data_IF_474827640700
#
_entry.id   IF_474827640700
#
_cell.length_a   1.000
_cell.length_b   1.000
_cell.length_c   1.000
_cell.angle_alpha   90.00
_cell.angle_beta   90.00
_cell.angle_gamma   90.00
#
_symmetry.space_group_name_H-M   'P 1'
#
loop_
_entity.id
_entity.type
_entity.pdbx_description
1 polymer ?
#
# COMPACT_ATOMS: atom_id res chain seq x y z
N UNK A 1 9.80 -23.23 -14.47
CA UNK A 1 9.04 -22.62 -14.36
C UNK A 1 7.08 -22.57 -14.47
N UNK A 2 7.14 -22.95 -15.60
CA UNK A 2 5.20 -22.43 -16.15
C UNK A 2 4.62 -23.49 -15.25
N UNK A 3 5.50 -24.52 -15.12
CA UNK A 3 4.60 -26.22 -14.47
C UNK A 3 4.14 -25.69 -12.58
N UNK A 4 5.36 -24.90 -12.38
CA UNK A 4 5.18 -24.91 -10.91
C UNK A 4 3.85 -23.53 -11.03
N UNK A 5 4.00 -22.57 -11.79
CA UNK A 5 3.54 -21.44 -11.89
C UNK A 5 2.29 -21.30 -12.07
N UNK A 6 1.77 -22.88 -12.84
CA UNK A 6 0.61 -22.95 -12.71
C UNK A 6 -0.06 -24.17 -11.95
N UNK A 7 0.18 -24.77 -11.12
CA UNK A 7 0.69 -25.30 -10.26
C UNK A 7 0.15 -24.63 -9.24
N UNK A 8 0.34 -23.58 -8.67
CA UNK A 8 0.67 -22.44 -7.83
C UNK A 8 -0.77 -21.78 -7.91
N UNK A 9 -1.24 -21.67 -9.30
CA UNK A 9 -2.45 -20.21 -9.47
C UNK A 9 -3.77 -21.29 -9.12
N UNK A 10 -3.62 -22.99 -9.44
CA UNK A 10 -4.67 -23.71 -8.93
C UNK A 10 -4.77 -23.81 -7.48
N UNK A 11 -3.85 -23.88 -6.76
CA UNK A 11 -3.60 -23.83 -5.59
C UNK A 11 -4.16 -22.48 -4.70
N UNK A 12 -4.08 -21.26 -5.21
CA UNK A 12 -3.86 -20.58 -4.88
C UNK A 12 -4.78 -19.26 -5.35
N UNK A 13 -5.97 -19.61 -6.21
CA UNK A 13 -6.77 -18.64 -6.76
C UNK A 13 -6.97 -17.00 -6.50
N UNK A 14 -7.06 -16.89 -5.56
CA UNK A 14 -6.93 -15.05 -4.86
C UNK A 14 -5.79 -14.62 -5.09
N UNK A 15 -4.95 -15.61 -4.40
CA UNK A 15 -3.46 -14.26 -5.09
C UNK A 15 -3.18 -14.26 -6.73
N UNK A 16 -3.68 -15.66 -7.01
CA UNK A 16 -3.45 -15.57 -8.86
C UNK A 16 -4.38 -14.45 -9.11
N UNK A 17 -5.76 -14.12 -8.95
CA UNK A 17 -6.54 -13.21 -9.06
C UNK A 17 -5.57 -11.57 -8.64
N UNK A 18 -5.14 -11.33 -7.33
CA UNK A 18 -4.09 -10.24 -7.16
C UNK A 18 -3.40 -10.09 -8.32
N UNK A 19 -2.22 -11.20 -8.46
CA UNK A 19 -1.24 -11.18 -9.51
C UNK A 19 -1.29 -10.57 -11.01
N UNK A 20 -2.81 -11.38 -11.45
CA UNK A 20 -2.85 -10.82 -12.81
C UNK A 20 -3.38 -9.35 -12.75
N UNK A 21 -4.28 -8.81 -11.87
CA UNK A 21 -4.75 -7.50 -11.86
C UNK A 21 -3.00 -6.31 -11.82
N UNK A 22 -2.69 -6.56 -11.00
CA UNK A 22 -1.43 -6.03 -10.23
C UNK A 22 -0.31 -6.06 -11.62
N UNK A 23 -0.25 -7.23 -12.37
CA UNK A 23 0.60 -7.47 -13.66
C UNK A 23 0.43 -6.61 -14.69
N UNK A 24 -1.12 -6.49 -14.98
CA UNK A 24 -1.77 -5.40 -15.84
C UNK A 24 -2.02 -4.08 -15.62
N UNK A 25 -1.23 -3.45 -14.41
CA UNK A 25 -1.29 -2.35 -13.92
C UNK A 25 -2.46 -1.86 -13.43
N UNK A 26 -3.42 -2.46 -13.24
CA UNK A 26 -4.83 -2.30 -12.70
C UNK A 26 -4.63 -2.18 -11.34
N UNK A 27 -5.55 -1.02 -10.55
CA UNK A 27 -5.97 -0.80 -9.28
C UNK A 27 -7.43 -1.62 -8.90
N UNK A 28 -7.32 -1.62 -7.61
CA UNK A 28 -8.91 -2.44 -6.94
C UNK A 28 -9.86 -1.44 -7.51
N UNK A 29 -11.37 -2.00 -7.92
CA UNK A 29 -11.94 -1.62 -7.77
C UNK A 29 -12.50 -0.60 -6.91
N UNK A 30 -13.41 0.86 -6.72
CA UNK A 30 -13.43 1.58 -5.53
C UNK A 30 -12.24 1.94 -5.03
N UNK A 31 -11.59 1.71 -5.26
CA UNK A 31 -9.99 2.39 -4.28
C UNK A 31 -9.97 3.67 -3.94
N UNK A 32 -10.43 4.87 -4.81
CA UNK A 32 -10.93 5.75 -5.18
C UNK A 32 -11.92 6.23 -3.82
N UNK A 33 -12.95 5.82 -3.33
CA UNK A 33 -13.72 5.78 -2.73
C UNK A 33 -13.10 6.04 -0.91
N UNK A 34 -12.07 5.42 -0.98
CA UNK A 34 -10.73 5.01 0.43
C UNK A 34 -10.24 6.88 0.41
N UNK A 35 -10.11 7.72 -0.56
CA UNK A 35 -9.17 8.86 -0.60
C UNK A 35 -10.33 9.90 0.38
N UNK A 36 -9.28 10.56 1.18
CA UNK A 36 -10.03 11.64 2.67
C UNK A 36 -10.10 12.91 1.20
N UNK A 37 -11.67 13.40 1.90
CA UNK A 37 -11.89 14.50 1.37
C UNK A 37 -11.40 15.91 2.63
N UNK A 38 -11.12 17.04 2.34
CA UNK A 38 -10.28 18.07 2.62
C UNK A 38 -10.88 19.16 2.85
N UNK A 39 -11.76 19.37 3.44
CA UNK A 39 -12.63 20.82 3.68
C UNK A 39 -12.24 21.97 3.65
N UNK A 40 -12.65 23.04 2.82
CA UNK A 40 -12.29 24.57 2.34
C UNK A 40 -12.26 25.10 4.47
N UNK A 41 -11.24 25.89 4.20
CA UNK A 41 -11.56 26.94 5.42
C UNK A 41 -10.47 26.53 6.40
N UNK A 42 -9.85 24.64 6.51
CA UNK A 42 -8.60 24.40 7.31
C UNK A 42 -7.79 24.07 6.61
N UNK A 43 -6.56 24.48 7.47
CA UNK A 43 -5.21 24.54 6.44
C UNK A 43 -4.86 23.07 6.70
N UNK A 44 -3.66 22.67 5.75
CA UNK A 44 -3.05 21.26 5.84
C UNK A 44 -2.08 21.25 5.20
N UNK A 45 -0.79 21.17 5.39
CA UNK A 45 0.41 21.29 4.90
C UNK A 45 0.37 19.80 4.18
N UNK A 46 0.72 20.03 2.62
CA UNK A 46 0.28 19.15 1.77
C UNK A 46 1.34 17.81 2.06
N UNK A 47 2.06 17.49 3.05
CA UNK A 47 2.70 16.61 3.68
C UNK A 47 2.22 15.62 3.89
N UNK A 48 1.27 16.56 4.96
CA UNK A 48 0.07 15.46 5.76
C UNK A 48 -0.76 15.09 5.45
N UNK A 49 -1.72 15.96 4.23
CA UNK A 49 -2.53 15.41 3.68
C UNK A 49 -1.90 14.14 2.60
N UNK A 50 -0.45 13.94 1.73
CA UNK A 50 -0.01 12.91 1.21
C UNK A 50 0.26 11.66 2.27
N UNK A 51 0.42 11.79 4.04
CA UNK A 51 0.43 10.83 4.66
C UNK A 51 -0.85 10.32 4.92
N UNK A 52 -1.82 11.03 4.71
CA UNK A 52 -3.50 10.89 5.04
C UNK A 52 -3.82 9.74 3.52
N UNK A 53 -3.75 10.33 2.43
CA UNK A 53 -3.72 9.75 1.28
C UNK A 53 -3.39 8.33 1.41
N UNK A 54 -1.61 8.24 1.65
CA UNK A 54 -1.00 6.84 1.85
C UNK A 54 -1.69 5.31 2.73
N UNK A 55 -2.38 6.58 4.08
CA UNK A 55 -2.87 5.26 4.86
C UNK A 55 -4.28 4.71 4.58
N UNK A 56 -4.70 5.96 3.67
CA UNK A 56 -6.22 5.53 3.38
C UNK A 56 -5.92 4.32 2.38
N UNK A 57 -4.83 4.74 1.27
CA UNK A 57 -4.60 4.00 0.50
C UNK A 57 -4.36 2.58 0.28
N UNK A 58 -3.51 2.53 1.61
CA UNK A 58 -2.86 1.34 2.24
C UNK A 58 -3.76 0.07 2.87
N UNK A 59 -5.01 1.20 3.04
CA UNK A 59 -6.10 -0.18 3.53
C UNK A 59 -6.41 -0.76 2.46
N UNK A 60 -6.66 -0.73 1.04
CA UNK A 60 -7.32 -1.02 0.20
C UNK A 60 -6.80 -1.22 -1.02
N UNK A 61 -4.85 -0.75 -1.25
CA UNK A 61 -4.23 -0.93 -2.58
C UNK A 61 -3.68 -2.19 -1.72
N UNK A 62 -3.02 -3.11 -2.09
CA UNK A 62 -2.79 -4.24 -1.40
C UNK A 62 -0.93 -4.47 -1.94
N UNK A 63 -0.84 -3.89 -3.13
CA UNK A 63 0.51 -3.52 -3.79
C UNK A 63 0.73 -2.33 -3.22
N UNK A 64 0.52 -1.55 -2.65
CA UNK A 64 0.97 -0.11 -2.35
C UNK A 64 1.99 -0.20 -1.35
N UNK A 65 3.60 -0.51 -1.86
CA UNK A 65 4.83 0.12 -0.86
C UNK A 65 5.58 1.00 -1.33
N UNK A 66 6.46 1.20 0.08
CA UNK A 66 7.48 2.31 -0.13
C UNK A 66 7.83 2.95 1.11
N UNK A 67 8.25 3.70 1.56
CA UNK A 67 9.27 4.38 2.57
C UNK A 67 9.76 5.34 2.36
N UNK A 68 10.96 5.83 3.09
CA UNK A 68 11.75 6.97 3.15
C UNK A 68 12.92 7.35 3.65
N UNK A 69 13.88 7.40 3.01
CA UNK A 69 15.42 7.55 3.72
C UNK A 69 15.37 8.39 4.48
N UNK A 70 15.35 7.65 5.88
CA UNK A 70 15.42 8.54 7.03
C UNK A 70 14.30 9.22 7.45
N UNK A 71 13.53 10.00 6.81
CA UNK A 71 13.03 11.09 6.49
C UNK A 71 11.56 11.01 6.73
N UNK A 72 10.66 9.23 7.12
CA UNK A 72 9.49 8.66 7.15
C UNK A 72 8.75 9.79 8.50
N UNK A 73 9.05 10.02 9.50
CA UNK A 73 8.10 11.19 10.17
C UNK A 73 8.01 12.82 9.87
N UNK A 74 9.34 12.94 8.65
CA UNK A 74 9.34 14.38 8.03
C UNK A 74 8.49 14.34 6.88
N UNK A 75 8.45 13.30 6.44
CA UNK A 75 7.33 13.43 5.09
C UNK A 75 6.49 12.65 4.75
N UNK A 76 5.82 12.45 6.18
CA UNK A 76 4.82 11.56 6.54
C UNK A 76 4.26 10.29 5.02
N UNK A 77 5.42 9.36 4.98
CA UNK A 77 5.32 8.13 4.19
C UNK A 77 5.00 7.32 5.23
N UNK A 78 4.97 6.99 6.29
CA UNK A 78 4.19 5.82 7.14
C UNK A 78 3.01 5.10 6.56
N UNK A 79 2.96 3.69 5.69
CA UNK A 79 1.81 3.87 5.19
C UNK A 79 0.73 3.12 6.53
N UNK A 80 1.59 1.86 7.42
CA UNK A 80 1.11 1.49 8.39
C UNK A 80 1.94 1.53 9.46
N UNK A 81 1.49 1.62 10.77
CA UNK A 81 2.22 2.24 11.77
C UNK A 81 2.85 0.71 11.90
N UNK A 82 2.01 -0.15 12.14
CA UNK A 82 2.00 -1.08 12.72
C UNK A 82 2.74 -2.58 11.86
N UNK A 83 3.55 -1.93 10.70
CA UNK A 83 4.39 -2.63 9.73
C UNK A 83 5.52 -1.83 9.15
N UNK A 84 6.69 -2.93 8.99
CA UNK A 84 7.95 -2.00 8.31
C UNK A 84 8.75 -3.44 7.68
N UNK A 85 9.38 -3.50 6.49
CA UNK A 85 9.98 -4.20 5.76
C UNK A 85 11.23 -4.41 6.34
N UNK A 86 11.79 -5.39 7.39
CA UNK A 86 12.14 -5.39 8.29
C UNK A 86 13.28 -6.37 8.51
N UNK A 87 14.70 -6.82 8.34
CA UNK A 87 15.16 -8.51 8.81
C UNK A 87 14.57 -9.00 9.66
N UNK A 88 14.51 -10.58 9.73
CA UNK A 88 13.72 -11.27 10.58
C UNK A 88 14.70 -11.21 11.94
N UNK A 89 13.31 -11.05 12.93
CA UNK A 89 13.77 -10.59 14.45
C UNK A 89 13.93 -9.44 14.92
N UNK A 90 14.16 -8.43 13.94
CA UNK A 90 13.82 -7.05 13.86
C UNK A 90 12.69 -6.29 15.10
N UNK A 91 12.50 -5.52 16.00
CA UNK A 91 11.26 -5.00 16.52
C UNK A 91 11.01 -3.72 15.39
N UNK A 92 9.92 -3.62 15.61
CA UNK A 92 9.34 -2.40 14.71
C UNK A 92 9.86 -0.91 15.50
N UNK A 93 10.47 -0.09 14.74
CA UNK A 93 11.18 1.03 15.66
C UNK A 93 9.93 1.76 15.98
#
# INVERSE_FOLDING_TARGET
>A
WEKQYAAWRTANPEHAALFDRVAAGELPEGWQEALPVFETGKAVATRAASGKVLQALGAVVPELWGGSADLAGSNNTTIDKTSSFLPAGNPLP
#
